data_IF_289705824333
#
_entry.id   IF_289705824333
#
_cell.length_a   1.000
_cell.length_b   1.000
_cell.length_c   1.000
_cell.angle_alpha   90.00
_cell.angle_beta   90.00
_cell.angle_gamma   90.00
#
_symmetry.space_group_name_H-M   'P 1'
#
loop_
_entity.id
_entity.type
_entity.pdbx_description
1 polymer ?
#
# COMPACT_ATOMS: atom_id res chain seq x y z
N UNK A 1 10.73 -28.93 -17.33
CA UNK A 1 11.78 -28.65 -16.60
C UNK A 1 11.07 -27.64 -15.26
N UNK A 2 11.77 -28.09 -13.97
CA UNK A 2 11.00 -27.03 -12.54
C UNK A 2 12.49 -26.90 -12.24
N UNK A 3 12.20 -25.44 -11.63
CA UNK A 3 13.37 -24.47 -10.96
C UNK A 3 13.11 -23.24 -10.44
N UNK A 4 13.94 -23.09 -9.45
CA UNK A 4 14.10 -21.05 -8.56
C UNK A 4 14.46 -21.00 -8.85
N UNK A 5 14.92 -19.65 -8.90
CA UNK A 5 15.74 -18.24 -8.52
C UNK A 5 16.14 -17.83 -7.61
N UNK A 6 17.34 -17.99 -6.61
CA UNK A 6 17.27 -16.84 -5.57
C UNK A 6 18.23 -15.89 -5.72
N UNK A 7 17.75 -14.77 -5.08
CA UNK A 7 18.75 -13.73 -5.43
C UNK A 7 18.59 -12.16 -3.82
N UNK A 8 19.74 -12.11 -3.59
CA UNK A 8 20.08 -10.93 -2.12
C UNK A 8 21.42 -10.15 -2.59
N UNK A 9 21.04 -9.17 -2.14
CA UNK A 9 22.02 -7.42 -2.63
C UNK A 9 23.54 -8.35 -2.69
N UNK A 10 23.96 -9.59 -2.47
CA UNK A 10 25.61 -9.83 -2.04
C UNK A 10 25.61 -11.37 -2.94
N UNK A 11 24.42 -12.09 -3.44
CA UNK A 11 24.69 -13.59 -3.81
C UNK A 11 23.20 -14.26 -4.51
N UNK A 12 23.79 -14.63 -5.61
CA UNK A 12 22.36 -14.98 -6.94
C UNK A 12 22.49 -16.88 -6.49
N UNK A 13 21.33 -17.47 -6.87
CA UNK A 13 20.99 -18.69 -6.97
C UNK A 13 20.07 -19.40 -7.90
N UNK A 14 20.73 -20.46 -8.89
CA UNK A 14 19.34 -20.87 -9.64
C UNK A 14 19.70 -22.36 -9.38
N UNK A 15 18.15 -22.85 -8.88
CA UNK A 15 18.11 -24.52 -9.15
C UNK A 15 17.05 -24.98 -10.19
N UNK A 16 17.51 -25.54 -11.12
CA UNK A 16 16.68 -26.13 -12.45
C UNK A 16 17.02 -27.93 -12.30
N UNK A 17 15.68 -28.49 -12.26
CA UNK A 17 15.51 -29.47 -12.85
C UNK A 17 14.67 -30.22 -13.76
N UNK A 18 15.48 -30.79 -14.54
CA UNK A 18 14.80 -32.01 -15.87
C UNK A 18 14.42 -33.30 -15.38
N UNK A 19 13.08 -33.43 -15.02
CA UNK A 19 13.14 -35.09 -14.53
C UNK A 19 12.69 -35.72 -15.63
N UNK A 20 12.45 -35.05 -16.72
CA UNK A 20 12.79 -36.40 -18.19
C UNK A 20 13.46 -36.88 -17.97
N UNK A 21 14.80 -36.41 -18.32
CA UNK A 21 16.12 -36.69 -18.64
C UNK A 21 16.69 -36.96 -17.62
N UNK A 22 16.74 -36.59 -16.10
CA UNK A 22 16.99 -37.26 -15.03
C UNK A 22 18.63 -36.42 -15.07
N UNK A 23 18.50 -35.19 -15.14
CA UNK A 23 19.58 -34.07 -14.96
C UNK A 23 19.00 -33.06 -14.21
N UNK A 24 19.44 -31.91 -13.51
CA UNK A 24 19.58 -31.04 -12.31
C UNK A 24 20.66 -30.03 -11.99
N UNK A 25 20.88 -29.08 -12.11
CA UNK A 25 22.14 -28.20 -11.85
C UNK A 25 21.33 -27.84 -10.92
N UNK A 26 22.50 -27.04 -9.90
CA UNK A 26 22.23 -25.91 -9.06
C UNK A 26 23.46 -24.81 -9.55
N UNK A 27 23.31 -23.75 -9.38
CA UNK A 27 24.15 -22.53 -9.57
C UNK A 27 24.06 -21.93 -8.43
N UNK A 28 25.50 -21.12 -7.44
CA UNK A 28 25.54 -20.27 -6.33
C UNK A 28 26.44 -19.50 -6.96
N UNK A 29 26.27 -18.17 -6.75
CA UNK A 29 27.15 -17.27 -7.51
C UNK A 29 27.70 -15.95 -5.45
N UNK A 30 28.46 -15.20 -5.68
CA UNK A 30 28.51 -14.36 -4.50
C UNK A 30 28.72 -13.02 -4.97
N UNK A 31 28.30 -12.62 -6.08
CA UNK A 31 27.50 -12.02 -7.05
C UNK A 31 26.05 -11.76 -6.67
N UNK A 32 25.36 -10.66 -6.28
CA UNK A 32 23.67 -10.42 -6.23
C UNK A 32 23.58 -9.98 -7.94
N UNK A 33 22.06 -10.35 -8.29
CA UNK A 33 21.70 -10.37 -9.97
C UNK A 33 22.70 -10.57 -11.07
N UNK A 34 23.36 -11.32 -10.50
CA UNK A 34 24.47 -12.19 -11.77
C UNK A 34 23.77 -12.87 -12.98
N UNK A 35 23.50 -12.89 -14.07
CA UNK A 35 22.75 -13.63 -15.06
C UNK A 35 23.80 -14.00 -16.04
N UNK A 36 24.78 -13.73 -15.95
CA UNK A 36 25.91 -14.79 -16.53
C UNK A 36 25.44 -16.33 -16.58
N UNK A 37 25.65 -16.96 -15.15
CA UNK A 37 25.29 -17.89 -14.85
C UNK A 37 24.00 -18.49 -14.64
N UNK A 38 23.82 -17.52 -13.89
CA UNK A 38 22.10 -18.19 -13.56
C UNK A 38 21.13 -17.88 -15.09
N UNK A 39 21.23 -17.40 -15.61
CA UNK A 39 20.50 -17.44 -16.87
C UNK A 39 21.22 -18.07 -18.29
N UNK A 40 22.76 -17.58 -18.71
CA UNK A 40 22.70 -17.69 -19.42
C UNK A 40 23.60 -19.38 -18.98
N UNK A 41 23.73 -19.95 -18.63
CA UNK A 41 24.63 -21.19 -18.11
C UNK A 41 23.40 -22.21 -18.45
N UNK A 42 22.04 -22.06 -17.90
CA UNK A 42 20.91 -23.26 -18.02
C UNK A 42 20.91 -23.18 -19.61
N UNK A 43 20.75 -22.27 -20.51
CA UNK A 43 20.44 -22.47 -21.74
C UNK A 43 20.98 -23.47 -22.32
N UNK A 44 22.81 -23.48 -22.40
CA UNK A 44 23.77 -24.21 -22.84
C UNK A 44 23.61 -25.60 -22.41
N UNK A 45 22.58 -26.30 -20.68
CA UNK A 45 22.89 -27.25 -20.52
C UNK A 45 21.01 -28.02 -21.16
N UNK A 46 20.43 -27.13 -20.96
CA UNK A 46 18.67 -27.30 -21.11
C UNK A 46 18.19 -26.80 -22.59
N UNK A 47 18.65 -25.99 -23.46
CA UNK A 47 18.22 -25.75 -24.38
C UNK A 47 17.71 -24.20 -24.08
N UNK A 48 17.16 -23.53 -25.15
CA UNK A 48 16.32 -22.19 -25.10
C UNK A 48 15.17 -22.38 -23.78
N UNK A 49 15.07 -21.89 -22.85
CA UNK A 49 14.49 -21.20 -21.79
C UNK A 49 12.54 -21.34 -22.89
N UNK A 50 11.83 -22.64 -22.07
CA UNK A 50 10.45 -22.58 -22.89
C UNK A 50 9.75 -21.34 -22.38
N UNK A 51 8.84 -21.09 -23.25
CA UNK A 51 7.60 -19.85 -22.82
C UNK A 51 6.22 -20.64 -22.99
N UNK A 52 5.62 -19.17 -22.86
CA UNK A 52 4.34 -20.05 -23.10
C UNK A 52 3.71 -20.52 -24.55
N UNK A 53 3.16 -21.47 -24.89
CA UNK A 53 2.65 -21.85 -26.19
C UNK A 53 1.74 -20.68 -26.82
N UNK A 54 1.81 -20.84 -28.44
CA UNK A 54 0.81 -19.95 -29.02
C UNK A 54 -0.52 -19.51 -29.01
N UNK A 55 -1.00 -21.01 -28.47
CA UNK A 55 -2.52 -20.70 -28.01
C UNK A 55 -2.63 -20.31 -26.53
N UNK A 56 -1.65 -20.34 -25.71
CA UNK A 56 -2.12 -19.57 -23.98
C UNK A 56 -1.42 -18.08 -24.75
N UNK A 57 -0.39 -17.78 -25.44
CA UNK A 57 -0.34 -16.08 -25.39
C UNK A 57 -1.54 -15.84 -26.41
N UNK A 58 -2.47 -16.38 -27.22
CA UNK A 58 -3.84 -16.24 -27.64
C UNK A 58 -4.70 -15.42 -26.66
N UNK A 59 -4.91 -16.40 -25.75
CA UNK A 59 -6.14 -16.09 -24.46
C UNK A 59 -4.86 -15.17 -23.45
N UNK A 60 -4.38 -14.20 -23.65
CA UNK A 60 -3.82 -13.37 -22.66
C UNK A 60 -4.44 -12.16 -22.68
N UNK A 61 -5.18 -11.52 -21.62
CA UNK A 61 -5.84 -10.64 -21.51
C UNK A 61 -4.78 -9.43 -20.60
N UNK A 62 -4.86 -8.39 -21.76
CA UNK A 62 -4.20 -7.07 -21.16
C UNK A 62 -4.90 -6.76 -20.38
N UNK A 63 -4.09 -5.66 -19.02
CA UNK A 63 -4.21 -5.15 -17.99
C UNK A 63 -3.27 -4.89 -17.18
N UNK A 64 -4.12 -4.97 -15.96
CA UNK A 64 -3.68 -4.87 -14.56
C UNK A 64 -3.04 -6.27 -13.94
N UNK A 65 -1.74 -6.55 -13.62
CA UNK A 65 -1.81 -7.75 -12.59
C UNK A 65 -0.82 -7.65 -11.27
N UNK A 66 -1.74 -7.97 -10.31
CA UNK A 66 -1.10 -7.84 -9.19
C UNK A 66 -0.13 -9.23 -8.84
N UNK A 67 1.06 -9.24 -7.79
CA UNK A 67 2.02 -10.16 -7.92
C UNK A 67 1.50 -10.95 -6.64
N UNK A 68 1.15 -11.98 -6.85
CA UNK A 68 0.70 -12.63 -5.86
C UNK A 68 1.36 -13.66 -4.20
N UNK A 69 3.06 -13.51 -5.00
CA UNK A 69 3.94 -12.91 -3.87
C UNK A 69 4.19 -11.78 -3.03
N UNK A 70 3.47 -11.77 -2.55
CA UNK A 70 2.86 -10.31 -1.91
C UNK A 70 2.13 -10.32 -1.03
N UNK A 71 2.27 -9.05 0.04
CA UNK A 71 1.46 -8.99 1.39
C UNK A 71 0.15 -8.35 0.29
N UNK A 72 -0.99 -9.60 0.31
CA UNK A 72 -2.08 -9.29 -0.24
C UNK A 72 -3.52 -9.19 0.58
N UNK A 73 -3.37 -8.87 1.79
CA UNK A 73 -3.99 -8.94 2.81
C UNK A 73 -3.68 -8.29 4.25
N UNK A 74 -4.10 -7.72 5.23
CA UNK A 74 -4.09 -7.19 6.09
C UNK A 74 -3.28 -5.89 5.69
N UNK A 75 -2.44 -5.07 6.95
CA UNK A 75 -2.32 -3.68 6.90
C UNK A 75 -0.92 -3.65 5.93
N UNK A 76 -0.34 -4.64 5.74
CA UNK A 76 0.93 -4.83 4.44
C UNK A 76 0.32 -4.40 2.86
N UNK A 77 -0.90 -4.68 3.21
CA UNK A 77 -1.76 -4.77 1.49
C UNK A 77 -1.39 -3.24 0.80
N UNK A 78 -1.30 -2.01 1.59
CA UNK A 78 -0.75 -1.25 0.71
C UNK A 78 0.50 -0.80 -0.41
N UNK A 79 1.18 -2.03 0.44
CA UNK A 79 2.39 -2.49 -0.33
C UNK A 79 2.26 -2.97 -2.30
N UNK A 80 0.96 -3.59 -2.14
CA UNK A 80 0.42 -4.08 -3.73
C UNK A 80 0.49 -2.71 -4.32
N UNK A 81 0.69 -1.26 -4.41
CA UNK A 81 0.44 -0.14 -4.81
C UNK A 81 2.06 0.00 -5.46
N UNK A 82 3.13 -0.29 -4.78
CA UNK A 82 4.33 0.28 -5.09
C UNK A 82 4.72 -0.48 -6.32
N UNK A 83 5.94 0.09 -6.82
CA UNK A 83 6.46 -0.75 -8.15
C UNK A 83 6.69 -1.58 -7.97
N UNK A 84 6.22 -2.19 -9.38
CA UNK A 84 6.79 -3.40 -9.17
C UNK A 84 6.27 -4.47 -8.50
N UNK A 85 5.17 -4.60 -7.99
CA UNK A 85 3.83 -5.29 -7.49
C UNK A 85 2.75 -4.92 -7.91
N UNK A 86 2.54 -4.05 -8.64
CA UNK A 86 1.75 -4.02 -9.91
C UNK A 86 2.31 -3.73 -10.98
N UNK A 87 1.53 -4.15 -12.37
CA UNK A 87 2.48 -4.54 -13.47
C UNK A 87 0.83 -4.53 -14.69
N UNK A 88 1.18 -3.34 -15.30
CA UNK A 88 0.21 -2.94 -16.48
C UNK A 88 1.12 -3.98 -17.45
N UNK A 89 0.49 -5.13 -18.35
CA UNK A 89 0.98 -5.62 -19.32
C UNK A 89 -0.17 -5.86 -19.91
N UNK A 90 0.61 -5.03 -21.27
CA UNK A 90 0.19 -4.54 -22.41
C UNK A 90 0.07 -6.06 -23.68
N UNK A 91 0.75 -7.00 -23.68
CA UNK A 91 1.01 -7.63 -24.48
C UNK A 91 2.02 -9.17 -23.81
N UNK A 92 1.80 -10.33 -24.12
CA UNK A 92 2.28 -11.14 -23.98
C UNK A 92 4.07 -11.07 -23.60
N UNK A 93 4.59 -10.52 -24.28
CA UNK A 93 5.70 -10.08 -24.10
C UNK A 93 6.26 -8.95 -23.68
N UNK A 94 5.66 -9.26 -22.25
CA UNK A 94 5.89 -8.31 -21.15
C UNK A 94 7.95 -8.59 -20.71
N UNK A 95 8.44 -7.77 -20.16
CA UNK A 95 10.01 -8.00 -19.78
C UNK A 95 10.12 -9.36 -18.56
N UNK A 96 9.29 -9.12 -17.82
CA UNK A 96 8.81 -10.82 -17.03
C UNK A 96 8.71 -12.01 -17.29
N UNK A 97 7.72 -12.17 -18.97
CA UNK A 97 7.46 -12.82 -19.09
C UNK A 97 7.95 -13.80 -20.24
N UNK A 98 8.87 -12.55 -20.96
CA UNK A 98 9.61 -13.09 -22.23
C UNK A 98 10.84 -14.17 -21.98
N UNK A 99 11.46 -14.09 -20.45
CA UNK A 99 12.68 -15.42 -20.10
C UNK A 99 11.70 -16.54 -19.41
N UNK A 100 10.80 -16.49 -19.19
CA UNK A 100 10.27 -17.23 -18.51
C UNK A 100 8.94 -18.28 -19.00
N UNK A 101 9.01 -19.43 -18.52
CA UNK A 101 7.49 -20.50 -18.90
C UNK A 101 6.44 -19.96 -18.24
N UNK A 102 5.32 -19.84 -18.33
CA UNK A 102 4.23 -19.59 -18.19
C UNK A 102 3.00 -20.10 -18.72
N UNK A 103 1.91 -20.13 -17.72
CA UNK A 103 0.79 -20.40 -18.43
C UNK A 103 -0.60 -19.90 -17.93
N UNK A 104 -1.36 -19.55 -18.34
CA UNK A 104 -3.17 -18.93 -17.90
C UNK A 104 -3.77 -19.67 -17.12
N UNK A 105 -4.31 -20.11 -16.15
CA UNK A 105 -5.24 -20.57 -15.55
C UNK A 105 -6.70 -19.71 -14.90
N UNK A 106 -8.06 -20.21 -14.67
CA UNK A 106 -8.87 -19.21 -13.61
C UNK A 106 -8.57 -20.07 -11.90
N UNK A 107 -8.29 -18.74 -11.11
CA UNK A 107 -8.34 -19.00 -10.15
C UNK A 107 -10.02 -19.57 -9.49
N UNK A 108 -9.91 -20.32 -8.25
CA UNK A 108 -11.24 -21.01 -7.59
C UNK A 108 -12.21 -19.48 -7.51
N UNK A 109 -11.78 -18.21 -7.38
CA UNK A 109 -12.74 -17.34 -7.73
C UNK A 109 -13.18 -16.66 -8.87
N UNK A 110 -12.81 -17.58 -9.89
CA UNK A 110 -13.01 -17.29 -11.24
C UNK A 110 -11.91 -16.07 -12.19
N UNK A 111 -11.00 -15.78 -10.96
CA UNK A 111 -10.38 -14.49 -11.71
C UNK A 111 -8.86 -15.10 -12.81
N UNK A 112 -8.76 -14.07 -13.70
CA UNK A 112 -7.79 -14.98 -14.73
C UNK A 112 -6.27 -14.98 -13.79
N UNK A 113 -5.37 -15.74 -13.91
CA UNK A 113 -4.36 -15.68 -13.38
C UNK A 113 -3.19 -16.34 -14.27
N UNK A 114 -1.94 -15.60 -14.58
CA UNK A 114 -0.33 -16.22 -15.06
C UNK A 114 0.25 -16.80 -14.20
N UNK A 115 0.57 -18.49 -14.19
CA UNK A 115 1.09 -18.97 -13.47
C UNK A 115 2.88 -18.66 -13.59
N UNK A 116 3.64 -18.38 -12.63
CA UNK A 116 4.87 -18.63 -13.45
C UNK A 116 5.82 -19.69 -12.43
N UNK A 117 7.40 -19.39 -12.59
CA UNK A 117 7.79 -20.38 -11.94
C UNK A 117 8.11 -19.59 -10.96
N UNK A 118 8.12 -18.66 -10.46
CA UNK A 118 8.80 -17.59 -8.94
C UNK A 118 7.24 -17.10 -7.93
N UNK A 119 6.32 -16.27 -8.91
CA UNK A 119 4.71 -15.91 -8.50
C UNK A 119 4.38 -15.73 -9.70
N UNK A 120 2.96 -16.09 -9.09
CA UNK A 120 1.71 -16.13 -9.68
C UNK A 120 1.32 -14.56 -10.04
N UNK A 121 0.69 -14.14 -11.09
CA UNK A 121 -0.37 -12.74 -11.40
C UNK A 121 -1.04 -13.12 -11.70
N UNK A 122 -2.23 -12.33 -10.88
CA UNK A 122 -3.66 -12.05 -10.96
C UNK A 122 -4.28 -10.92 -11.32
N UNK A 123 -5.28 -11.11 -12.48
CA UNK A 123 -5.57 -9.81 -12.92
C UNK A 123 -6.69 -9.38 -12.32
N UNK A 124 -6.54 -7.83 -12.30
CA UNK A 124 -7.12 -6.91 -11.30
C UNK A 124 -7.96 -6.47 -11.99
N UNK A 125 -9.09 -5.98 -11.91
CA UNK A 125 -9.78 -4.87 -12.46
C UNK A 125 -9.55 -3.66 -12.10
N UNK A 126 -9.36 -2.72 -13.38
CA UNK A 126 -9.29 -1.07 -13.20
C UNK A 126 -9.76 -0.48 -12.11
N UNK A 127 -10.84 -0.96 -11.84
CA UNK A 127 -11.72 0.25 -11.02
C UNK A 127 -11.45 -0.53 -9.40
N UNK A 128 -11.07 -1.26 -9.04
CA UNK A 128 -10.55 -1.83 -7.75
C UNK A 128 -8.85 -1.13 -7.73
N UNK A 129 -7.89 -0.99 -8.56
CA UNK A 129 -6.56 0.12 -8.70
C UNK A 129 -7.52 1.15 -8.33
N UNK A 130 -8.47 2.29 -9.32
CA UNK A 130 -8.41 2.86 -8.99
C UNK A 130 -9.28 3.70 -7.74
N UNK A 131 -9.72 2.35 -6.97
CA UNK A 131 -10.34 2.42 -5.70
C UNK A 131 -9.29 3.08 -4.54
N UNK A 132 -8.28 1.73 -4.80
CA UNK A 132 -7.21 2.42 -4.09
C UNK A 132 -6.08 3.35 -4.19
N UNK A 133 -6.21 3.97 -4.95
CA UNK A 133 -5.65 5.41 -5.68
C UNK A 133 -6.42 6.26 -5.13
N UNK A 134 -7.42 6.30 -5.31
CA UNK A 134 -8.42 7.40 -4.58
C UNK A 134 -8.79 7.32 -2.75
N UNK A 135 -8.39 6.56 -2.42
CA UNK A 135 -8.59 6.03 -0.96
C UNK A 135 -7.09 6.95 -0.51
N UNK A 136 -5.90 6.58 -1.08
CA UNK A 136 -4.54 7.39 -0.65
C UNK A 136 -4.69 8.75 -0.57
N UNK A 137 -5.17 9.33 -2.03
CA UNK A 137 -5.44 10.64 -2.71
C UNK A 137 -6.53 11.37 -1.50
N UNK A 138 -7.46 10.75 -1.10
CA UNK A 138 -8.41 11.08 -0.02
C UNK A 138 -7.55 11.29 1.43
N UNK A 139 -6.78 10.31 1.52
CA UNK A 139 -5.70 10.78 2.90
C UNK A 139 -4.79 11.66 2.54
N UNK A 140 -4.07 11.88 1.48
CA UNK A 140 -3.59 12.91 1.63
C UNK A 140 -4.00 14.03 1.32
N UNK A 141 -5.07 14.45 0.83
CA UNK A 141 -6.17 15.79 0.66
C UNK A 141 -6.39 15.87 2.10
N UNK A 142 -6.55 14.73 3.01
CA UNK A 142 -7.07 14.82 4.57
C UNK A 142 -5.70 15.57 5.20
N UNK A 143 -4.73 14.97 5.37
CA UNK A 143 -3.25 15.02 5.77
C UNK A 143 -2.31 16.78 5.48
N UNK A 144 -2.97 17.31 4.78
CA UNK A 144 -2.35 18.79 3.58
C UNK A 144 -3.56 19.03 4.58
N UNK A 145 -5.36 19.19 4.34
CA UNK A 145 -6.12 19.88 5.12
C UNK A 145 -5.61 20.03 6.97
N UNK A 146 -5.75 18.66 7.31
CA UNK A 146 -4.54 18.90 9.11
C UNK A 146 -3.47 19.60 9.39
N UNK A 147 -2.50 19.65 8.43
CA UNK A 147 -1.50 20.38 8.32
C UNK A 147 -1.57 21.80 8.31
N UNK A 148 -2.03 21.82 7.42
CA UNK A 148 -2.55 23.64 7.00
C UNK A 148 -3.51 24.06 8.14
N UNK A 149 -4.12 23.68 8.48
CA UNK A 149 -4.85 24.20 9.75
C UNK A 149 -4.36 24.07 11.15
N UNK A 150 -3.45 23.71 11.48
CA UNK A 150 -2.86 23.36 12.61
C UNK A 150 -1.30 24.98 12.36
N UNK A 151 -0.99 24.49 11.22
CA UNK A 151 -0.05 26.23 10.70
C UNK A 151 -0.89 27.01 11.20
N UNK A 152 -1.81 27.05 10.30
CA UNK A 152 -2.86 28.64 10.26
C UNK A 152 -2.66 28.73 11.58
N UNK A 153 -3.39 27.72 12.42
CA UNK A 153 -3.34 28.34 14.30
C UNK A 153 -2.35 28.49 14.74
N UNK A 154 -1.39 27.91 14.60
CA UNK A 154 0.09 28.35 15.49
C UNK A 154 0.58 29.81 15.19
N UNK A 155 0.60 29.87 13.95
CA UNK A 155 0.92 30.88 13.43
C UNK A 155 -0.06 32.66 13.64
N UNK A 156 -1.88 32.16 13.84
CA UNK A 156 -2.46 32.82 14.57
C UNK A 156 -2.27 33.37 16.11
N UNK A 157 -1.83 32.17 16.94
CA UNK A 157 -1.48 32.09 18.15
C UNK A 157 0.12 32.96 18.34
N UNK A 158 1.08 32.88 17.45
CA UNK A 158 2.12 33.71 17.60
C UNK A 158 1.78 34.85 17.77
N UNK A 159 1.18 35.58 16.06
CA UNK A 159 0.69 36.88 15.92
C UNK A 159 -0.25 37.67 17.18
N UNK A 160 -0.95 36.29 17.63
CA UNK A 160 -1.44 37.50 19.05
C UNK A 160 -0.60 37.67 19.75
N UNK A 161 0.08 37.01 20.30
CA UNK A 161 1.22 36.51 21.51
C UNK A 161 2.10 37.94 21.16
N UNK A 162 2.42 38.13 19.86
CA UNK A 162 3.72 39.01 19.30
C UNK A 162 3.02 40.68 19.62
N UNK A 163 1.34 40.69 18.65
CA UNK A 163 1.08 42.19 19.01
C UNK A 163 -0.15 42.43 20.16
N UNK A 164 0.18 41.69 21.35
CA UNK A 164 -0.82 41.76 22.66
C UNK A 164 -2.49 41.66 21.83
N UNK A 165 -2.66 41.20 21.17
CA UNK A 165 -3.89 41.20 20.60
C UNK A 165 -5.27 39.87 21.72
N UNK A 166 -6.03 40.31 21.86
CA UNK A 166 -6.94 40.08 22.94
C UNK A 166 -7.88 38.21 22.32
N UNK A 167 -7.45 37.24 23.13
CA UNK A 167 -8.68 35.98 22.83
C UNK A 167 -9.61 36.33 22.12
N UNK A 168 -10.36 36.05 21.15
CA UNK A 168 -11.56 36.06 20.70
C UNK A 168 -12.36 34.95 21.67
N UNK A 169 -13.37 35.47 21.79
CA UNK A 169 -14.48 34.56 22.49
C UNK A 169 -15.29 33.41 21.85
N UNK A 170 -14.40 32.46 21.62
CA UNK A 170 -14.86 31.12 20.47
C UNK A 170 -15.38 30.27 21.30
N UNK A 171 -15.92 29.28 21.00
CA UNK A 171 -16.73 28.10 21.84
C UNK A 171 -15.32 27.22 22.40
N UNK A 172 -14.95 27.20 23.31
CA UNK A 172 -13.85 26.06 23.60
C UNK A 172 -14.07 24.72 22.92
N UNK A 173 -15.55 24.18 22.85
CA UNK A 173 -15.81 22.86 22.59
C UNK A 173 -15.01 23.21 21.28
N UNK A 174 -15.71 23.61 20.40
CA UNK A 174 -15.64 23.58 19.02
C UNK A 174 -14.12 23.47 18.55
N UNK A 175 -13.48 24.76 19.12
CA UNK A 175 -12.30 24.72 19.16
C UNK A 175 -11.46 23.67 19.48
N UNK A 176 -11.59 22.81 20.75
CA UNK A 176 -10.75 21.97 20.89
C UNK A 176 -11.11 20.34 19.90
N UNK A 177 -12.55 19.95 20.16
CA UNK A 177 -13.14 19.01 18.50
C UNK A 177 -12.25 19.43 17.26
N UNK A 178 -12.17 20.59 17.14
CA UNK A 178 -11.29 20.56 15.79
C UNK A 178 -9.84 20.29 15.73
N UNK A 179 -9.16 20.86 16.87
CA UNK A 179 -7.92 20.46 17.04
C UNK A 179 -7.35 19.15 17.11
N UNK A 180 -8.26 18.17 18.10
CA UNK A 180 -7.67 17.34 17.88
C UNK A 180 -8.24 16.19 16.90
N UNK A 181 -9.11 17.01 16.24
CA UNK A 181 -9.27 15.94 15.26
C UNK A 181 -8.16 16.34 14.10
N UNK A 182 -8.21 17.56 13.54
CA UNK A 182 -6.64 17.87 13.04
C UNK A 182 -5.42 16.73 13.39
N UNK A 183 -5.19 16.85 14.64
CA UNK A 183 -3.95 16.26 15.17
C UNK A 183 -3.79 15.11 15.29
N UNK A 184 -4.89 14.23 15.21
CA UNK A 184 -5.71 13.02 15.11
C UNK A 184 -5.21 12.21 13.42
N UNK A 185 -5.26 12.81 12.90
CA UNK A 185 -5.14 12.64 11.17
C UNK A 185 -3.87 12.88 11.17
N UNK A 186 -2.97 13.80 11.55
CA UNK A 186 -1.10 13.72 11.44
C UNK A 186 -0.77 12.49 12.38
N UNK A 187 -1.43 12.45 13.70
CA UNK A 187 -0.94 11.59 14.21
C UNK A 187 -0.82 9.79 13.38
N UNK A 188 -1.98 9.67 12.54
CA UNK A 188 -2.23 8.66 11.25
C UNK A 188 -1.28 8.66 10.28
N UNK A 189 -1.25 9.63 9.97
CA UNK A 189 0.23 9.86 9.00
C UNK A 189 1.56 9.78 9.82
N UNK A 190 1.65 9.99 11.16
CA UNK A 190 3.08 10.19 11.16
C UNK A 190 3.21 8.56 11.64
N UNK A 191 2.13 8.12 12.19
CA UNK A 191 2.09 6.45 12.85
C UNK A 191 2.30 5.49 11.43
N UNK A 192 1.86 5.81 10.28
CA UNK A 192 1.96 5.10 9.08
C UNK A 192 3.30 5.42 8.33
N UNK A 193 3.84 6.61 8.58
CA UNK A 193 5.02 7.08 7.76
C UNK A 193 6.37 6.46 8.60
N UNK A 194 6.15 6.10 10.06
CA UNK A 194 6.83 5.50 11.13
C UNK A 194 6.84 3.68 10.57
N UNK A 195 5.51 3.35 10.21
CA UNK A 195 5.70 1.80 9.77
C UNK A 195 6.12 1.61 8.54
N UNK A 196 6.08 2.75 7.36
CA UNK A 196 6.75 2.52 6.02
C UNK A 196 8.21 2.54 6.10
N UNK A 197 9.20 3.28 6.97
CA UNK A 197 10.27 3.76 7.24
C UNK A 197 11.02 2.23 8.30
N UNK A 198 10.24 1.93 8.85
CA UNK A 198 10.92 0.79 10.00
C UNK A 198 10.79 -0.44 8.59
N UNK A 199 9.96 -0.62 7.67
CA UNK A 199 10.26 -1.91 6.60
C UNK A 199 11.53 -1.60 5.90
N UNK A 200 12.05 -0.84 5.80
CA UNK A 200 13.23 -0.76 4.98
C UNK A 200 14.44 -0.66 5.68
N UNK A 201 14.36 -0.43 7.08
CA UNK A 201 15.06 -0.34 7.41
C UNK A 201 16.06 -1.94 8.15
N UNK A 202 15.50 -3.05 7.46
CA UNK A 202 15.68 -4.30 8.47
C UNK A 202 15.48 -4.43 10.13
N UNK A 203 14.69 -3.77 10.30
CA UNK A 203 14.28 -3.43 11.75
C UNK A 203 13.08 -4.42 12.04
N UNK A 204 12.70 -5.34 12.08
CA UNK A 204 11.37 -6.10 12.94
C UNK A 204 10.58 -5.53 14.25
N UNK A 205 10.89 -4.35 14.79
CA UNK A 205 10.46 -3.22 15.45
C UNK A 205 8.39 -3.13 14.70
N UNK A 206 9.02 -3.01 13.21
CA UNK A 206 7.79 -2.65 12.40
C UNK A 206 6.64 -3.89 12.70
N UNK A 207 6.83 -5.01 13.13
CA UNK A 207 5.80 -5.87 13.67
C UNK A 207 5.35 -5.40 14.88
N UNK A 208 5.66 -4.75 15.23
CA UNK A 208 5.09 -4.22 16.81
C UNK A 208 3.85 -4.17 16.92
N UNK A 209 2.93 -5.19 17.46
CA UNK A 209 1.43 -5.50 17.49
C UNK A 209 1.00 -3.50 18.17
N UNK A 210 1.63 -3.16 18.94
CA UNK A 210 0.56 -1.61 19.60
C UNK A 210 0.40 -0.51 18.36
N UNK A 211 1.50 -0.96 17.62
CA UNK A 211 1.43 0.08 16.12
C UNK A 211 -0.20 0.24 15.25
N UNK A 212 -0.31 -0.76 15.49
CA UNK A 212 -1.90 -1.14 14.57
C UNK A 212 -2.94 -0.88 15.93
N UNK A 213 -2.96 -1.34 17.40
CA UNK A 213 -3.80 -1.35 18.04
C UNK A 213 -3.78 0.65 18.36
N UNK A 214 -2.65 1.08 17.99
CA UNK A 214 -2.79 2.76 17.67
C UNK A 214 -3.60 3.61 16.56
N UNK A 215 -3.53 2.33 15.29
CA UNK A 215 -4.63 2.92 14.01
C UNK A 215 -5.90 2.50 14.79
N UNK A 216 -6.23 1.28 15.61
CA UNK A 216 -7.94 1.14 16.00
C UNK A 216 -7.98 2.33 16.77
N UNK A 217 -7.51 2.32 17.93
CA UNK A 217 -7.56 3.97 18.44
C UNK A 217 -7.98 4.60 17.95
N UNK A 218 -7.38 5.08 17.03
CA UNK A 218 -7.21 6.45 16.36
C UNK A 218 -8.54 6.43 15.27
N UNK A 219 -8.98 5.57 15.07
CA UNK A 219 -10.16 5.06 14.19
C UNK A 219 -11.01 5.27 14.50
N UNK A 220 -11.28 4.66 15.91
CA UNK A 220 -12.57 4.43 16.83
C UNK A 220 -12.62 6.23 17.34
N UNK A 221 -11.79 7.11 17.35
CA UNK A 221 -11.73 8.38 17.98
C UNK A 221 -12.13 9.31 16.76
N UNK A 222 -11.73 8.86 15.32
CA UNK A 222 -11.79 9.57 14.31
C UNK A 222 -13.09 9.51 13.61
N UNK A 223 -13.24 8.41 13.80
CA UNK A 223 -15.06 8.12 13.75
C UNK A 223 -15.87 8.80 14.61
N UNK A 224 -15.57 8.79 16.13
CA UNK A 224 -16.41 9.82 16.77
C UNK A 224 -16.06 11.35 16.69
N UNK A 225 -14.92 11.51 16.20
CA UNK A 225 -14.68 12.98 15.48
C UNK A 225 -15.81 13.17 14.14
N UNK A 226 -15.94 12.62 13.50
CA UNK A 226 -16.48 13.02 12.38
C UNK A 226 -18.37 12.72 12.57
N UNK A 227 -18.97 11.94 13.24
CA UNK A 227 -20.24 12.41 13.33
C UNK A 227 -20.18 13.34 15.10
N UNK A 228 -19.71 13.56 15.52
CA UNK A 228 -20.02 14.72 16.90
C UNK A 228 -20.30 15.57 16.11
N UNK A 229 -20.07 16.73 14.94
CA UNK A 229 -20.77 17.68 14.85
C UNK A 229 -22.21 17.40 14.40
N UNK A 230 -22.68 16.12 14.39
CA UNK A 230 -24.25 16.06 13.56
C UNK A 230 -25.11 16.10 15.60
N UNK A 231 -24.58 15.45 16.67
CA UNK A 231 -25.04 15.52 17.29
C UNK A 231 -24.47 16.68 18.82
N UNK A 232 -23.67 17.25 18.22
CA UNK A 232 -23.66 18.44 19.03
C UNK A 232 -24.25 19.72 18.89
N UNK A 233 -24.54 20.00 19.90
CA UNK A 233 -24.92 21.52 19.70
C UNK A 233 -24.06 22.80 19.78
N UNK A 234 -22.96 22.33 19.31
CA UNK A 234 -21.87 23.51 19.46
C UNK A 234 -21.92 23.51 18.11
N UNK A 235 -22.46 23.21 16.78
CA UNK A 235 -22.60 23.97 15.43
C UNK A 235 -23.76 25.27 15.98
N UNK A 236 -24.52 25.18 16.80
CA UNK A 236 -25.27 26.16 16.80
C UNK A 236 -24.93 27.84 17.23
N UNK A 237 -24.97 28.81 16.17
CA UNK A 237 -24.74 29.94 16.18
C UNK A 237 -23.19 30.16 15.92
N UNK A 238 -22.94 29.06 14.80
CA UNK A 238 -21.63 29.04 14.34
C UNK A 238 -21.58 29.81 12.41
N UNK A 239 -20.97 31.11 12.41
CA UNK A 239 -20.68 31.20 11.23
C UNK A 239 -20.52 30.82 10.22
N UNK A 240 -21.09 30.79 9.17
CA UNK A 240 -21.02 30.33 7.49
C UNK A 240 -19.79 29.54 7.03
N UNK A 241 -18.28 30.40 7.76
CA UNK A 241 -17.04 29.67 7.27
C UNK A 241 -16.88 28.38 8.26
N UNK A 242 -17.51 28.72 9.81
CA UNK A 242 -16.85 27.54 10.21
C UNK A 242 -17.84 26.75 10.28
N UNK A 243 -19.28 26.94 9.28
CA UNK A 243 -19.69 25.63 9.35
C UNK A 243 -19.02 24.98 8.41
N UNK A 244 -18.55 25.57 7.42
CA UNK A 244 -17.75 24.92 6.22
C UNK A 244 -16.38 24.14 7.27
N UNK A 245 -15.56 24.74 7.75
CA UNK A 245 -14.70 23.86 8.42
C UNK A 245 -14.98 22.74 9.05
N UNK A 246 -16.10 22.77 9.99
CA UNK A 246 -17.00 21.63 10.40
C UNK A 246 -17.10 20.41 9.56
N UNK A 247 -17.81 20.61 8.14
CA UNK A 247 -18.08 19.98 7.73
C UNK A 247 -16.14 19.28 7.05
N UNK A 248 -15.55 19.83 6.57
CA UNK A 248 -14.49 19.58 6.06
C UNK A 248 -13.48 18.86 7.06
N UNK A 249 -13.41 19.13 8.46
CA UNK A 249 -12.87 18.69 9.40
C UNK A 249 -13.27 17.17 9.68
N UNK A 250 -14.52 16.89 9.79
CA UNK A 250 -15.55 15.46 9.63
C UNK A 250 -15.60 14.93 8.20
N UNK A 251 -14.91 15.37 7.10
CA UNK A 251 -14.78 14.29 6.05
C UNK A 251 -13.69 14.51 5.78
N UNK A 252 -12.28 15.00 6.16
CA UNK A 252 -11.10 14.54 6.76
C UNK A 252 -10.74 13.42 7.77
N UNK A 253 -11.76 13.84 8.84
CA UNK A 253 -11.50 12.29 9.92
C UNK A 253 -12.30 11.08 9.42
N UNK A 254 -13.20 11.39 8.39
CA UNK A 254 -14.07 9.89 7.42
C UNK A 254 -12.83 9.46 6.79
N UNK A 255 -12.10 10.43 5.69
CA UNK A 255 -11.16 9.82 4.64
C UNK A 255 -10.18 8.74 5.33
N UNK A 256 -9.80 9.29 6.64
CA UNK A 256 -8.67 8.56 7.52
C UNK A 256 -9.34 7.56 7.67
N UNK A 257 -10.51 7.34 8.37
CA UNK A 257 -11.31 5.88 8.83
C UNK A 257 -11.16 5.21 7.44
N UNK A 258 -11.87 5.25 6.56
CA UNK A 258 -12.12 4.70 5.56
C UNK A 258 -10.72 4.18 5.40
N UNK A 259 -9.92 4.67 5.40
CA UNK A 259 -8.02 4.10 5.15
C UNK A 259 -8.04 3.21 6.17
N UNK A 260 -8.01 3.48 7.06
CA UNK A 260 -7.88 2.24 8.27
C UNK A 260 -8.38 1.09 8.16
N UNK A 261 -9.65 1.14 7.48
CA UNK A 261 -10.69 0.36 7.33
C UNK A 261 -10.32 -0.23 6.30
N UNK A 262 -9.97 0.00 5.25
CA UNK A 262 -9.86 -0.44 4.14
C UNK A 262 -8.54 -1.27 3.43
N UNK A 263 -7.49 -0.54 4.33
CA UNK A 263 -6.22 -1.55 4.37
C UNK A 263 -5.86 -2.48 5.81
N UNK A 264 -7.12 -2.44 6.36
CA UNK A 264 -6.89 -3.28 7.71
C UNK A 264 -5.68 -3.00 8.25
N UNK A 265 -5.42 -1.62 8.33
CA UNK A 265 -4.25 -1.04 9.34
C UNK A 265 -4.64 -1.27 11.02
N UNK A 266 -5.97 -1.95 10.85
CA UNK A 266 -6.16 -2.31 12.49
C UNK A 266 -5.79 -3.75 12.84
N UNK A 267 -5.69 -4.58 11.95
CA UNK A 267 -5.39 -6.02 12.02
C UNK A 267 -3.91 -6.37 12.23
N UNK A 268 -3.89 -6.80 13.56
CA UNK A 268 -2.56 -6.96 13.57
C UNK A 268 -2.66 -8.42 14.30
N UNK A 269 -3.61 -9.31 14.43
CA UNK A 269 -3.71 -10.56 14.61
C UNK A 269 -3.52 -11.53 13.00
N UNK A 270 -3.20 -10.75 11.79
CA UNK A 270 -3.64 -11.01 10.43
C UNK A 270 -1.95 -11.01 9.87
N UNK A 271 -1.22 -10.73 10.82
CA UNK A 271 0.41 -10.53 10.10
C UNK A 271 0.91 -11.66 10.50
#
# INVERSE_FOLDING_TARGET
MLGHGGNTNGFSSYLLLDLKDGIGQVIMTNQGVEEIYNDGMPELIFGKRPTASAETQKKFEPGYYQILRNFNQGPLSLYQLFPGNLLHMKKPSSERMDRSFWTIYKSGNGKTRIATMVSDFERVPDWEIWTKFGLIALAALSLVYALVNLLVRLALVLYRLAFGKVKSKQNRAWKWWHILTTAGVVTVACNLLLLLLSSNATDLSIISQWRYMVFAGLGLFLAGCAVYPLFSKAQKGLRKGRLFLTVLTSLSALAIVANILYWSLYQWWVI
#
